data_IF_252848826505
#
_entry.id   IF_252848826505
#
_cell.length_a   1.000
_cell.length_b   1.000
_cell.length_c   1.000
_cell.angle_alpha   90.00
_cell.angle_beta   90.00
_cell.angle_gamma   90.00
#
_symmetry.space_group_name_H-M   'P 1'
#
loop_
_entity.id
_entity.type
_entity.pdbx_description
1 polymer ?
#
# COMPACT_ATOMS: atom_id res chain seq x y z
N UNK A 1 -29.41 2.53 -4.36
CA UNK A 1 -29.25 1.96 -5.56
C UNK A 1 -28.64 0.76 -5.55
N UNK A 2 -29.34 0.01 -4.68
CA UNK A 2 -28.92 -1.74 -4.53
C UNK A 2 -29.02 -2.44 -6.03
N UNK A 3 -28.14 -3.50 -5.77
CA UNK A 3 -28.49 -4.35 -7.30
C UNK A 3 -27.68 -4.12 -8.55
N UNK A 4 -26.65 -3.54 -8.45
CA UNK A 4 -25.39 -3.89 -9.30
C UNK A 4 -24.94 -5.22 -8.92
N UNK A 5 -24.83 -5.98 -8.87
CA UNK A 5 -23.83 -7.62 -9.17
C UNK A 5 -22.37 -7.30 -8.06
N UNK A 6 -22.10 -7.26 -7.05
CA UNK A 6 -20.86 -7.06 -6.70
C UNK A 6 -19.85 -7.00 -7.40
N UNK A 7 -19.54 -8.23 -8.49
CA UNK A 7 -18.21 -7.98 -9.83
C UNK A 7 -18.47 -6.72 -10.67
N UNK A 8 -19.75 -6.51 -10.72
CA UNK A 8 -20.23 -4.83 -11.72
C UNK A 8 -19.57 -3.67 -11.00
N UNK A 9 -19.75 -3.81 -9.36
CA UNK A 9 -19.47 -2.57 -8.83
C UNK A 9 -17.82 -2.39 -8.56
N UNK A 10 -17.26 -3.67 -8.42
CA UNK A 10 -15.20 -3.94 -8.11
C UNK A 10 -15.43 -3.85 -10.16
N UNK A 11 -15.64 -4.21 -10.65
CA UNK A 11 -15.20 -3.42 -12.45
C UNK A 11 -14.92 -2.02 -12.32
N UNK A 12 -15.95 -1.51 -11.98
CA UNK A 12 -16.76 0.10 -12.14
C UNK A 12 -15.31 0.79 -10.68
N UNK A 13 -15.34 0.01 -10.32
CA UNK A 13 -14.22 0.70 -9.14
C UNK A 13 -12.60 0.82 -9.98
N UNK A 14 -12.42 -0.25 -10.48
CA UNK A 14 -10.95 0.06 -11.59
C UNK A 14 -11.23 0.43 -12.35
N UNK A 15 -12.58 0.62 -13.08
CA UNK A 15 -12.03 1.64 -14.59
C UNK A 15 -12.33 2.98 -13.85
N UNK A 16 -13.18 3.44 -13.18
CA UNK A 16 -12.99 5.18 -12.72
C UNK A 16 -11.20 5.68 -11.69
N UNK A 17 -10.28 4.55 -11.66
CA UNK A 17 -9.11 4.89 -11.61
C UNK A 17 -8.29 4.85 -12.72
N UNK A 18 -8.00 6.10 -12.96
CA UNK A 18 -6.66 6.44 -14.10
C UNK A 18 -5.25 5.85 -14.43
N UNK A 19 -4.54 5.86 -13.25
CA UNK A 19 -3.52 5.39 -13.66
C UNK A 19 -2.86 3.69 -12.96
N UNK A 20 -2.45 3.11 -13.97
CA UNK A 20 -2.13 2.06 -13.48
C UNK A 20 -1.64 1.02 -12.35
N UNK A 21 -1.08 1.61 -12.11
CA UNK A 21 -0.08 1.58 -11.10
C UNK A 21 -0.98 1.50 -10.00
N UNK A 22 -1.72 2.15 -9.49
CA UNK A 22 -2.96 2.56 -8.43
C UNK A 22 -3.82 0.96 -8.76
N UNK A 23 -4.45 0.65 -9.90
CA UNK A 23 -5.05 0.13 -9.84
C UNK A 23 -4.19 -1.52 -9.67
N UNK A 24 -3.22 -1.33 -9.52
CA UNK A 24 -2.29 -2.90 -9.83
C UNK A 24 -2.52 -2.99 -7.51
N UNK A 25 -1.69 -1.91 -7.11
CA UNK A 25 -1.88 -1.97 -5.93
C UNK A 25 -3.10 -1.76 -4.91
N UNK A 26 -4.37 -1.53 -5.64
CA UNK A 26 -6.00 -1.70 -4.91
C UNK A 26 -5.77 -2.86 -5.58
N UNK A 27 -5.83 -3.65 -6.22
CA UNK A 27 -6.15 -5.36 -6.45
C UNK A 27 -5.40 -5.60 -5.49
N UNK A 28 -3.70 -5.83 -5.18
CA UNK A 28 -3.04 -6.02 -4.42
C UNK A 28 -3.92 -6.30 -2.89
N UNK A 29 -4.15 -4.76 -2.46
CA UNK A 29 -4.65 -5.01 -0.88
C UNK A 29 -5.72 -5.19 -0.51
N UNK A 30 -6.77 -5.59 -1.88
CA UNK A 30 -8.17 -5.80 -1.84
C UNK A 30 -8.12 -7.79 -1.46
N UNK A 31 -6.84 -8.30 -2.39
CA UNK A 31 -6.81 -9.49 -2.34
C UNK A 31 -5.94 -9.99 -1.04
N UNK A 32 -4.94 -9.26 -0.36
CA UNK A 32 -4.16 -9.65 0.54
C UNK A 32 -5.71 -9.47 2.06
N UNK A 33 -6.67 -8.15 1.97
CA UNK A 33 -7.30 -8.56 2.65
C UNK A 33 -7.91 -9.46 2.98
N UNK A 34 -8.54 -10.06 1.38
CA UNK A 34 -9.53 -11.18 1.41
C UNK A 34 -8.90 -12.78 2.10
N UNK A 35 -7.65 -12.53 1.62
CA UNK A 35 -6.94 -13.85 2.16
C UNK A 35 -6.55 -13.86 3.58
N UNK A 36 -6.64 -12.73 4.02
CA UNK A 36 -6.56 -12.93 5.42
C UNK A 36 -7.98 -12.86 6.20
N UNK A 37 -9.02 -12.50 5.67
CA UNK A 37 -10.69 -12.54 5.97
C UNK A 37 -10.53 -13.58 5.91
N UNK A 38 -10.85 -14.74 4.80
CA UNK A 38 -11.40 -16.13 4.53
C UNK A 38 -9.74 -17.27 5.54
N UNK A 39 -8.90 -16.73 6.33
CA UNK A 39 -7.76 -17.77 6.61
C UNK A 39 -9.00 -17.19 8.38
N UNK A 40 -9.09 -16.06 8.82
CA UNK A 40 -9.49 -15.95 10.18
C UNK A 40 -10.84 -16.65 10.03
N UNK A 41 -12.11 -17.13 8.98
CA UNK A 41 -12.78 -17.61 8.60
C UNK A 41 -12.99 -18.80 8.78
N UNK A 42 -11.49 -19.25 8.37
CA UNK A 42 -11.60 -20.94 8.29
C UNK A 42 -10.72 -21.52 9.28
N UNK A 43 -10.23 -20.74 10.18
CA UNK A 43 -9.43 -20.69 11.66
C UNK A 43 -7.65 -21.10 11.10
N UNK A 44 -7.36 -20.85 9.52
CA UNK A 44 -5.95 -21.12 9.42
C UNK A 44 -5.04 -19.20 9.57
N UNK A 45 -3.95 -20.32 10.79
CA UNK A 45 -3.31 -19.63 11.47
C UNK A 45 -2.16 -18.83 10.08
N UNK A 46 -1.49 -19.83 8.99
CA UNK A 46 -0.33 -19.08 7.88
C UNK A 46 -1.18 -19.43 7.06
N UNK A 47 -0.56 -18.10 6.07
CA UNK A 47 -0.63 -17.63 4.73
C UNK A 47 0.09 -18.05 4.01
N UNK A 48 0.47 -18.77 3.28
CA UNK A 48 1.71 -19.32 2.35
C UNK A 48 1.58 -18.85 0.94
N UNK A 49 2.56 -17.38 1.21
CA UNK A 49 2.93 -16.92 -0.40
C UNK A 49 3.45 -17.65 -1.23
N UNK A 50 3.61 -17.64 -2.38
CA UNK A 50 4.60 -17.79 -3.19
C UNK A 50 5.50 -17.41 -4.23
N UNK A 51 5.89 -15.72 -3.28
CA UNK A 51 7.04 -15.18 -3.59
C UNK A 51 8.38 -15.90 -4.01
N UNK A 52 8.80 -15.66 -5.10
CA UNK A 52 10.70 -16.27 -5.33
C UNK A 52 11.28 -15.25 -4.93
N UNK A 53 12.51 -15.28 -4.92
CA UNK A 53 13.27 -14.28 -4.44
C UNK A 53 13.67 -13.32 -5.50
N UNK A 54 13.43 -13.56 -6.77
CA UNK A 54 13.28 -12.42 -8.06
C UNK A 54 11.48 -11.41 -8.20
N UNK A 55 10.81 -12.13 -7.27
CA UNK A 55 9.38 -11.53 -7.17
C UNK A 55 9.74 -10.71 -5.96
N UNK A 56 10.76 -10.83 -4.87
CA UNK A 56 10.71 -10.38 -3.59
C UNK A 56 11.68 -9.08 -4.10
N UNK A 57 12.75 -8.92 -4.70
CA UNK A 57 13.49 -8.24 -5.39
C UNK A 57 12.48 -7.06 -6.09
N UNK A 58 11.59 -7.48 -6.85
CA UNK A 58 10.78 -6.81 -7.94
C UNK A 58 10.51 -5.67 -6.68
N UNK A 59 9.44 -6.87 -6.00
CA UNK A 59 8.27 -5.74 -4.95
C UNK A 59 9.32 -5.57 -4.12
N UNK A 60 10.68 -5.36 -3.48
CA UNK A 60 11.56 -4.21 -2.99
C UNK A 60 11.46 -2.96 -3.92
N UNK A 61 12.01 -3.08 -5.11
CA UNK A 61 11.96 -1.83 -5.13
C UNK A 61 11.07 -0.91 -5.81
N UNK A 62 9.64 -1.79 -6.33
CA UNK A 62 8.72 -1.15 -6.17
C UNK A 62 7.84 -0.32 -5.24
N UNK A 63 8.08 -1.00 -4.44
CA UNK A 63 7.74 -0.82 -2.87
C UNK A 63 8.11 0.48 -2.85
N UNK A 64 9.53 0.38 -2.68
CA UNK A 64 10.33 1.33 -2.06
C UNK A 64 10.11 2.52 -3.10
N UNK A 65 10.00 2.46 -4.60
CA UNK A 65 9.74 3.88 -5.75
C UNK A 65 8.11 4.34 -5.07
N UNK A 66 7.29 3.37 -4.39
CA UNK A 66 5.67 3.81 -4.33
C UNK A 66 5.59 4.61 -3.05
N UNK A 67 6.62 4.74 -2.09
CA UNK A 67 6.77 5.28 -0.38
C UNK A 67 6.33 4.13 0.32
N UNK A 68 6.43 2.78 0.07
CA UNK A 68 6.20 1.89 0.78
C UNK A 68 7.27 1.33 1.76
N UNK A 69 8.68 1.97 2.36
CA UNK A 69 9.69 2.37 2.66
C UNK A 69 9.50 1.67 4.27
N UNK A 70 8.09 2.30 4.70
CA UNK A 70 8.00 1.69 6.33
C UNK A 70 7.64 0.21 6.36
N UNK A 71 7.07 -0.01 5.49
CA UNK A 71 6.16 -1.26 5.71
C UNK A 71 7.13 -2.58 5.47
N UNK A 72 8.35 -2.07 4.06
CA UNK A 72 8.95 -3.04 3.84
C UNK A 72 9.74 -4.25 4.65
N UNK A 73 10.24 -3.99 6.30
CA UNK A 73 10.75 -5.08 7.01
C UNK A 73 9.94 -5.86 7.34
N UNK A 74 8.32 -5.29 7.36
CA UNK A 74 7.71 -6.66 7.74
C UNK A 74 6.73 -7.20 6.47
N UNK A 75 7.05 -6.97 5.47
CA UNK A 75 6.40 -7.96 4.34
C UNK A 75 7.56 -8.54 3.42
N UNK A 76 8.68 -8.31 3.28
CA UNK A 76 9.98 -9.22 2.81
C UNK A 76 10.45 -10.17 3.95
N UNK A 77 10.00 -10.26 4.89
CA UNK A 77 10.30 -11.33 6.19
C UNK A 77 9.70 -12.76 5.71
N UNK A 78 10.70 -13.72 6.05
CA UNK A 78 10.19 -15.08 5.51
C UNK A 78 9.15 -15.43 6.29
N UNK A 79 8.14 -14.35 7.69
CA UNK A 79 7.58 -14.59 8.05
C UNK A 79 6.85 -12.91 8.16
N UNK A 80 5.97 -13.19 8.78
CA UNK A 80 5.06 -11.88 8.49
C UNK A 80 4.01 -11.90 9.88
N UNK A 81 4.29 -12.14 11.33
CA UNK A 81 3.89 -12.16 12.37
C UNK A 81 3.27 -10.90 13.04
N UNK A 82 4.05 -9.54 12.67
CA UNK A 82 3.53 -8.39 13.60
C UNK A 82 2.61 -7.54 12.67
N UNK A 83 2.55 -7.80 11.47
CA UNK A 83 1.35 -7.11 10.55
C UNK A 83 -0.11 -7.42 10.77
N UNK A 84 -0.29 -9.23 11.16
CA UNK A 84 -1.26 -9.67 11.55
C UNK A 84 -1.93 -10.23 13.09
N UNK A 85 -2.20 -9.75 14.13
CA UNK A 85 -2.46 -10.38 15.54
C UNK A 85 -2.01 -11.74 15.52
N UNK A 86 -3.02 -12.57 14.54
CA UNK A 86 -3.65 -13.45 14.63
C UNK A 86 -3.51 -14.53 13.35
N UNK A 87 -2.47 -14.00 12.25
CA UNK A 87 -2.63 -15.08 11.20
C UNK A 87 -1.25 -14.42 10.35
N UNK A 88 -0.37 -15.26 10.46
CA UNK A 88 0.99 -15.40 9.86
C UNK A 88 1.37 -15.80 7.83
N UNK A 89 1.78 -14.74 7.82
CA UNK A 89 2.39 -14.71 6.11
C UNK A 89 3.15 -15.51 5.97
N UNK A 90 3.97 -16.66 5.32
CA UNK A 90 4.76 -17.29 4.84
C UNK A 90 5.12 -17.18 3.80
N UNK A 91 6.63 -16.98 3.16
CA UNK A 91 7.47 -17.28 1.98
C UNK A 91 8.25 -18.22 2.06
N UNK A 92 8.05 -19.51 1.81
CA UNK A 92 8.83 -20.68 1.54
C UNK A 92 9.77 -20.77 0.36
N UNK A 93 9.62 -19.96 -0.80
CA UNK A 93 10.62 -19.68 -1.76
C UNK A 93 11.28 -18.43 -1.66
N UNK A 94 11.35 -17.99 -0.73
CA UNK A 94 11.75 -16.66 -1.06
C UNK A 94 13.08 -16.25 -1.27
N UNK A 95 14.16 -17.60 -1.18
CA UNK A 95 15.30 -17.77 -1.49
C UNK A 95 15.67 -18.16 -3.06
N UNK A 96 14.46 -18.83 -3.33
CA UNK A 96 14.47 -19.51 -4.71
C UNK A 96 14.42 -18.55 -5.97
N UNK A 97 15.32 -18.46 -6.73
CA UNK A 97 14.92 -17.59 -7.97
C UNK A 97 13.93 -18.46 -9.32
N UNK A 98 12.64 -17.58 -9.56
CA UNK A 98 12.04 -17.61 -10.22
C UNK A 98 12.40 -18.65 -11.75
N UNK A 99 13.28 -18.71 -12.20
CA UNK A 99 14.22 -20.07 -13.17
C UNK A 99 14.33 -20.99 -12.26
N UNK A 100 14.94 -20.88 -11.06
CA UNK A 100 14.86 -22.56 -10.34
C UNK A 100 13.67 -22.94 -10.23
N UNK A 101 12.71 -22.26 -9.96
CA UNK A 101 11.56 -22.81 -9.87
C UNK A 101 10.88 -23.32 -10.90
N UNK A 102 11.07 -22.57 -12.30
CA UNK A 102 10.61 -22.77 -13.54
C UNK A 102 11.42 -24.00 -14.16
N UNK A 103 12.36 -24.49 -13.52
CA UNK A 103 13.28 -25.48 -13.92
C UNK A 103 12.88 -26.93 -12.77
N UNK A 104 12.57 -26.61 -11.30
CA UNK A 104 11.56 -27.31 -10.90
C UNK A 104 11.00 -27.86 -11.43
N UNK A 105 9.65 -26.97 -11.65
CA UNK A 105 8.42 -27.41 -12.41
C UNK A 105 8.70 -28.35 -13.54
N UNK A 106 9.50 -28.02 -14.48
CA UNK A 106 10.10 -29.19 -15.96
C UNK A 106 10.11 -30.33 -15.59
N UNK A 107 11.22 -30.38 -15.04
CA UNK A 107 11.69 -31.68 -13.99
C UNK A 107 10.65 -32.07 -13.51
N UNK A 108 9.82 -32.04 -12.56
CA UNK A 108 9.09 -32.91 -12.34
C UNK A 108 7.60 -32.62 -12.86
N UNK A 109 7.61 -32.38 -14.10
CA UNK A 109 6.23 -31.96 -14.95
C UNK A 109 5.16 -31.51 -14.39
N UNK A 110 5.35 -30.55 -14.01
CA UNK A 110 4.70 -29.62 -13.17
C UNK A 110 3.91 -28.97 -13.83
N UNK A 111 4.16 -28.55 -15.32
CA UNK A 111 3.70 -27.95 -16.40
C UNK A 111 1.86 -27.53 -15.99
N UNK A 112 1.06 -28.50 -16.27
CA UNK A 112 0.33 -28.56 -16.29
C UNK A 112 -0.75 -27.72 -15.48
N UNK A 113 -0.29 -26.96 -14.40
CA UNK A 113 -0.71 -25.70 -13.49
C UNK A 113 -0.12 -24.34 -13.57
N UNK A 114 0.43 -24.51 -14.37
CA UNK A 114 0.73 -22.73 -14.93
C UNK A 114 0.01 -22.14 -15.78
N UNK A 115 -0.63 -21.32 -14.75
CA UNK A 115 -1.51 -20.18 -15.80
C UNK A 115 -0.82 -18.93 -15.79
N UNK A 116 -1.59 -18.23 -16.75
CA UNK A 116 -0.79 -17.02 -17.34
C UNK A 116 -1.20 -16.08 -16.16
N UNK A 117 -0.43 -14.91 -16.16
CA UNK A 117 -0.61 -14.11 -14.95
C UNK A 117 -1.76 -13.34 -15.76
N UNK A 118 -2.50 -13.10 -14.82
CA UNK A 118 -3.46 -12.42 -15.04
C UNK A 118 -3.20 -11.50 -14.03
N UNK A 119 -2.66 -9.82 -14.58
CA UNK A 119 -2.69 -8.69 -14.06
C UNK A 119 -3.16 -7.64 -14.83
N UNK A 120 -3.15 -6.26 -14.55
CA UNK A 120 -3.64 -5.39 -15.95
C UNK A 120 -2.45 -4.75 -16.43
N UNK A 121 -1.15 -5.14 -15.85
CA UNK A 121 -0.25 -4.70 -17.38
C UNK A 121 0.49 -6.10 -18.12
N UNK A 122 -0.55 -6.71 -18.04
CA UNK A 122 -0.09 -8.05 -19.29
C UNK A 122 0.07 -8.00 -20.63
N UNK A 123 1.44 -7.62 -20.97
CA UNK A 123 1.77 -7.39 -22.70
C UNK A 123 1.91 -5.91 -22.75
N UNK A 124 2.04 -5.69 -21.40
CA UNK A 124 1.83 -3.65 -22.06
C UNK A 124 3.58 -3.53 -21.66
N UNK A 125 3.81 -2.00 -22.58
CA UNK A 125 5.30 -1.42 -22.18
C UNK A 125 5.27 -1.55 -21.15
N UNK A 126 6.48 -1.93 -20.46
CA UNK A 126 7.25 -1.72 -18.92
C UNK A 126 7.03 -0.26 -18.41
N UNK A 127 6.97 1.02 -19.50
CA UNK A 127 6.87 2.10 -18.69
C UNK A 127 4.92 2.33 -18.21
N UNK A 128 4.57 1.49 -18.17
CA UNK A 128 2.90 1.50 -17.69
C UNK A 128 2.82 1.69 -16.45
N UNK A 129 3.21 0.99 -15.31
CA UNK A 129 3.37 0.87 -14.02
C UNK A 129 4.78 0.70 -13.39
N UNK A 130 4.81 1.57 -12.57
CA UNK A 130 5.96 1.27 -11.20
C UNK A 130 6.32 -0.28 -11.41
N UNK A 131 5.06 -1.40 -10.93
CA UNK A 131 5.42 -2.66 -10.97
C UNK A 131 6.16 -3.21 -12.11
N UNK A 132 5.73 -2.91 -13.40
CA UNK A 132 6.03 -3.23 -14.60
C UNK A 132 7.35 -2.99 -14.57
N UNK A 133 7.61 -1.69 -14.90
CA UNK A 133 9.04 -0.55 -14.77
C UNK A 133 10.28 -1.43 -14.37
N UNK A 134 9.72 -2.27 -12.70
CA UNK A 134 10.59 -2.78 -12.09
C UNK A 134 10.85 -3.90 -12.39
N UNK A 135 9.49 -4.83 -12.59
CA UNK A 135 9.91 -5.78 -12.98
C UNK A 135 10.71 -6.17 -14.51
N UNK A 136 11.01 -5.32 -15.27
CA UNK A 136 11.62 -5.32 -16.80
C UNK A 136 13.28 -4.86 -15.99
N UNK A 137 13.36 -4.22 -15.05
CA UNK A 137 14.71 -3.44 -15.18
C UNK A 137 15.37 -4.66 -14.18
N UNK A 138 14.68 -5.12 -13.17
CA UNK A 138 15.01 -6.27 -12.32
C UNK A 138 15.87 -7.54 -12.95
N UNK A 139 14.47 -8.14 -13.90
CA UNK A 139 14.70 -9.31 -15.51
C UNK A 139 15.83 -8.94 -16.14
N UNK A 140 16.09 -7.60 -16.82
CA UNK A 140 17.08 -7.66 -17.44
C UNK A 140 18.43 -7.36 -16.36
N UNK A 141 18.43 -6.25 -15.41
CA UNK A 141 19.98 -6.83 -15.07
C UNK A 141 20.39 -7.92 -14.34
N UNK A 142 19.44 -8.84 -13.78
CA UNK A 142 20.13 -10.43 -12.92
C UNK A 142 20.78 -10.93 -14.41
N UNK A 143 20.15 -11.02 -15.86
CA UNK A 143 20.75 -11.40 -16.97
C UNK A 143 22.49 -11.25 -16.53
N UNK A 144 22.76 -10.32 -17.01
CA UNK A 144 24.18 -9.76 -16.98
C UNK A 144 24.68 -10.13 -15.62
N UNK A 145 24.13 -9.75 -14.19
CA UNK A 145 24.46 -9.80 -13.12
C UNK A 145 23.77 -10.81 -12.19
N UNK A 146 24.21 -12.25 -11.98
CA UNK A 146 23.03 -12.93 -11.29
C UNK A 146 22.83 -13.19 -9.26
N UNK A 147 24.43 -11.89 -9.53
CA UNK A 147 24.22 -11.82 -7.85
C UNK A 147 22.83 -10.49 -7.40
N UNK A 148 22.22 -9.93 -8.77
CA UNK A 148 21.76 -8.51 -8.40
C UNK A 148 20.67 -8.83 -7.30
N UNK A 149 19.48 -10.33 -7.23
CA UNK A 149 18.31 -10.23 -6.67
C UNK A 149 18.82 -10.69 -5.18
N UNK A 150 20.06 -11.58 -5.30
CA UNK A 150 20.48 -11.71 -3.65
C UNK A 150 21.23 -10.67 -3.27
N UNK A 151 21.81 -9.85 -3.70
CA UNK A 151 22.25 -8.51 -2.93
C UNK A 151 21.07 -7.32 -2.69
N UNK A 152 19.98 -7.26 -3.48
CA UNK A 152 19.09 -6.74 -3.56
C UNK A 152 17.86 -7.49 -1.66
N UNK A 153 17.87 -8.02 -1.76
CA UNK A 153 17.21 -9.04 -0.81
C UNK A 153 17.82 -8.97 0.64
N UNK A 154 19.08 -9.50 0.52
CA UNK A 154 20.20 -9.12 1.68
C UNK A 154 19.99 -7.81 1.88
N UNK A 155 20.32 -6.56 1.32
CA UNK A 155 20.10 -5.28 1.84
C UNK A 155 18.59 -4.44 2.34
N UNK A 156 17.91 -5.04 1.69
CA UNK A 156 16.47 -5.00 2.59
C UNK A 156 16.38 -5.48 3.73
N UNK A 157 16.57 -6.62 3.85
CA UNK A 157 16.63 -7.67 4.85
C UNK A 157 17.51 -7.28 6.34
N UNK A 158 18.12 -6.05 6.16
CA UNK A 158 18.68 -5.05 6.91
C UNK A 158 18.34 -4.08 7.52
N UNK A 159 17.10 -4.03 7.35
CA UNK A 159 15.76 -2.40 7.68
C UNK A 159 15.38 -3.44 8.66
N UNK A 160 15.10 -2.40 9.70
CA UNK A 160 13.94 -2.79 10.60
C UNK A 160 13.44 -1.61 10.91
N UNK A 161 11.55 -2.68 11.15
CA UNK A 161 10.78 -1.21 11.15
C UNK A 161 11.19 0.29 12.27
N UNK A 162 10.51 0.98 11.57
CA UNK A 162 10.80 2.18 12.72
C UNK A 162 10.48 2.02 14.32
N UNK A 163 10.77 3.08 15.21
CA UNK A 163 10.49 3.04 16.48
C UNK A 163 9.07 3.81 16.82
N UNK A 164 9.09 4.22 15.99
CA UNK A 164 7.23 5.30 15.79
C UNK A 164 6.64 4.48 15.16
N UNK A 165 6.41 3.42 14.45
CA UNK A 165 5.52 2.12 13.98
C UNK A 165 4.65 1.95 15.37
N UNK A 166 3.33 2.16 15.10
CA UNK A 166 2.33 1.87 15.78
C UNK A 166 1.77 0.32 15.04
N UNK A 167 2.06 -0.69 15.83
CA UNK A 167 1.40 -2.17 15.35
C UNK A 167 -0.25 -2.27 15.71
N UNK A 168 -0.60 -1.60 16.32
CA UNK A 168 -2.22 -1.49 17.40
C UNK A 168 -2.88 -0.55 15.67
N UNK A 169 -2.34 0.02 15.24
CA UNK A 169 -2.77 1.07 14.34
C UNK A 169 -2.90 1.09 12.69
N UNK A 170 -4.09 -0.39 12.19
CA UNK A 170 -3.76 -0.61 10.89
C UNK A 170 -4.50 0.30 9.60
N UNK A 171 -3.48 0.57 8.35
CA UNK A 171 -4.15 1.41 7.16
C UNK A 171 -5.31 0.56 6.82
N UNK A 172 -6.32 1.27 6.43
CA UNK A 172 -7.95 1.24 6.44
C UNK A 172 -7.73 0.44 5.00
N UNK A 173 -6.86 0.61 3.95
CA UNK A 173 -6.69 0.22 2.51
C UNK A 173 -5.77 -0.59 2.39
N UNK A 174 -4.92 -0.95 3.30
CA UNK A 174 -4.12 -2.01 3.13
C UNK A 174 -3.16 -2.99 4.00
N UNK A 175 -4.40 -2.36 5.08
CA UNK A 175 -4.46 -3.34 6.47
C UNK A 175 -2.85 -3.68 7.28
N UNK A 176 -1.80 -3.04 6.90
CA UNK A 176 -0.72 -2.71 7.37
C UNK A 176 -0.36 -1.66 8.32
N UNK A 177 0.40 -2.21 9.23
CA UNK A 177 0.91 -1.22 11.04
C UNK A 177 1.34 0.20 10.16
N UNK A 178 0.64 1.69 10.51
CA UNK A 178 0.62 2.71 10.23
C UNK A 178 2.05 3.42 11.14
N UNK A 179 2.88 4.24 10.52
CA UNK A 179 4.36 5.21 10.90
C UNK A 179 3.08 6.33 11.92
N UNK A 180 3.46 6.64 12.85
CA UNK A 180 3.22 7.80 13.70
C UNK A 180 3.30 8.78 12.68
N UNK A 181 2.89 9.93 13.12
CA UNK A 181 3.25 11.63 12.15
C UNK A 181 3.61 11.89 10.45
N UNK A 182 2.77 10.73 9.90
CA UNK A 182 2.78 11.04 8.55
C UNK A 182 2.50 12.33 8.25
N UNK A 183 1.91 13.16 8.84
CA UNK A 183 1.58 14.57 8.40
C UNK A 183 2.69 15.53 8.86
N UNK A 184 2.91 15.23 9.93
CA UNK A 184 4.27 16.62 10.04
C UNK A 184 5.43 15.71 9.06
N UNK A 185 6.02 14.00 8.92
CA UNK A 185 6.74 13.59 7.93
C UNK A 185 6.29 14.39 6.66
N UNK A 186 5.72 14.37 6.04
CA UNK A 186 5.15 14.76 4.95
C UNK A 186 5.64 16.63 4.82
N UNK A 187 5.09 17.29 5.81
CA UNK A 187 5.58 18.70 5.70
C UNK A 187 7.04 18.25 6.05
N UNK A 188 7.98 18.17 6.72
CA UNK A 188 9.37 17.92 6.30
C UNK A 188 10.23 18.07 5.18
N UNK A 189 9.33 17.17 4.30
CA UNK A 189 10.04 16.28 3.38
C UNK A 189 9.42 17.37 1.96
N UNK A 190 8.77 17.55 2.02
CA UNK A 190 7.71 18.59 0.88
C UNK A 190 8.97 20.27 1.19
N UNK A 191 9.68 20.52 0.19
CA UNK A 191 9.33 21.53 0.08
C UNK A 191 8.44 23.00 -0.63
N UNK A 192 7.87 23.36 0.50
CA UNK A 192 6.79 24.34 0.46
C UNK A 192 7.39 25.59 -0.06
N UNK A 193 8.70 26.34 0.34
CA UNK A 193 9.45 27.05 0.19
C UNK A 193 11.18 27.21 -0.34
N UNK A 194 11.43 27.88 -1.87
CA UNK A 194 12.51 27.78 -2.38
C UNK A 194 13.19 28.70 -1.47
N UNK A 195 14.23 29.22 -0.81
CA UNK A 195 15.06 30.22 -0.15
C UNK A 195 15.47 30.62 -1.18
N UNK A 196 15.72 32.11 -2.02
CA UNK A 196 16.56 32.55 -3.04
C UNK A 196 16.54 31.94 -4.77
N UNK A 197 14.96 32.05 -5.34
CA UNK A 197 14.81 32.42 -6.73
C UNK A 197 14.62 33.77 -7.09
N UNK A 198 15.63 34.09 -7.11
CA UNK A 198 15.79 35.68 -7.63
C UNK A 198 14.99 36.09 -8.83
N UNK A 199 14.07 36.80 -8.98
CA UNK A 199 12.66 36.96 -9.76
C UNK A 199 13.27 37.86 -10.97
N UNK A 200 13.19 37.18 -12.03
CA UNK A 200 12.66 37.69 -13.21
C UNK A 200 11.52 38.71 -13.05
N UNK A 201 11.67 40.03 -13.34
CA UNK A 201 10.81 41.19 -14.06
C UNK A 201 9.99 40.30 -14.97
N UNK A 202 9.33 39.50 -15.28
CA UNK A 202 8.33 39.77 -16.37
C UNK A 202 6.89 39.98 -15.99
N UNK A 203 6.57 41.32 -16.61
CA UNK A 203 5.12 41.68 -16.51
C UNK A 203 4.40 40.65 -17.05
N UNK A 204 2.96 40.72 -16.83
CA UNK A 204 2.13 40.12 -17.41
C UNK A 204 2.08 38.47 -17.83
N UNK A 205 1.13 38.31 -16.54
CA UNK A 205 -0.45 37.68 -17.42
C UNK A 205 -0.74 36.69 -16.14
N UNK A 206 -1.60 37.38 -15.51
CA UNK A 206 -2.58 36.92 -14.31
C UNK A 206 -4.33 38.00 -14.54
N UNK A 207 -4.49 37.32 -15.40
CA UNK A 207 -6.12 37.50 -15.63
C UNK A 207 -6.87 36.70 -14.60
N UNK A 208 -7.53 37.16 -14.16
CA UNK A 208 -8.54 36.50 -12.60
C UNK A 208 -9.36 35.32 -13.22
N UNK A 209 -9.33 34.71 -12.07
CA UNK A 209 -10.24 33.29 -12.15
C UNK A 209 -9.70 31.95 -12.29
N UNK A 210 -9.23 31.20 -11.30
CA UNK A 210 -8.94 30.16 -10.53
C UNK A 210 -8.46 30.06 -9.42
N UNK A 211 -9.26 29.41 -8.23
CA UNK A 211 -8.78 29.62 -7.00
C UNK A 211 -7.85 28.29 -7.04
N UNK A 212 -6.24 28.53 -6.67
CA UNK A 212 -6.11 27.47 -6.03
C UNK A 212 -5.52 27.86 -4.40
N UNK A 213 -5.76 27.10 -3.35
CA UNK A 213 -5.55 26.80 -2.34
C UNK A 213 -6.79 27.68 -1.20
N UNK A 214 -7.02 26.63 -0.24
CA UNK A 214 -7.19 26.84 1.04
C UNK A 214 -7.98 27.94 1.45
N UNK A 215 -9.06 28.30 1.96
CA UNK A 215 -10.06 28.98 2.75
C UNK A 215 -11.03 28.68 3.42
N UNK A 216 -11.21 28.98 4.76
CA UNK A 216 -11.99 28.46 5.59
C UNK A 216 -13.56 28.92 5.02
N UNK A 217 -14.82 28.50 5.01
CA UNK A 217 -16.40 28.74 4.77
C UNK A 217 -16.32 28.43 6.19
N UNK A 218 -16.66 28.95 6.92
CA UNK A 218 -17.96 28.91 8.04
C UNK A 218 -19.63 28.78 7.03
N UNK A 219 -20.02 27.81 7.44
CA UNK A 219 -21.08 27.18 7.15
C UNK A 219 -21.65 26.30 7.95
N UNK A 220 -23.04 26.94 8.98
CA UNK A 220 -23.59 26.21 9.77
C UNK A 220 -24.64 25.45 9.18
N UNK A 221 -24.28 23.86 9.02
CA UNK A 221 -25.25 22.87 8.88
C UNK A 221 -24.71 21.59 9.69
N UNK A 222 -25.88 21.09 10.39
CA UNK A 222 -25.38 19.90 11.45
C UNK A 222 -24.95 19.02 10.13
N UNK A 223 -23.77 18.46 9.42
CA UNK A 223 -23.49 17.73 8.31
C UNK A 223 -22.76 16.59 9.36
N UNK A 224 -23.00 15.40 8.93
CA UNK A 224 -22.61 14.18 9.27
C UNK A 224 -20.67 14.31 9.82
N UNK A 225 -20.43 14.11 10.61
CA UNK A 225 -18.72 14.17 10.71
C UNK A 225 -18.06 13.64 9.44
N UNK A 226 -17.71 14.47 8.16
CA UNK A 226 -17.15 13.92 7.28
C UNK A 226 -15.86 13.36 8.37
N UNK A 227 -15.25 12.15 8.15
CA UNK A 227 -14.46 11.75 8.97
C UNK A 227 -12.70 11.60 7.35
N UNK A 228 -12.39 12.46 8.35
CA UNK A 228 -10.37 12.37 7.06
C UNK A 228 -10.33 11.25 6.84
N UNK A 229 -10.33 10.56 5.93
CA UNK A 229 -9.80 8.99 5.32
C UNK A 229 -8.17 9.46 5.32
N UNK A 230 -7.27 10.58 5.41
CA UNK A 230 -5.91 10.46 5.02
C UNK A 230 -5.48 9.89 6.63
N UNK A 231 -6.08 10.48 7.92
CA UNK A 231 -6.17 9.85 9.17
C UNK A 231 -5.81 8.42 9.35
N UNK A 232 -6.27 7.23 8.39
CA UNK A 232 -6.82 5.81 8.32
C UNK A 232 -5.73 5.60 7.95
N UNK A 233 -4.99 5.65 7.15
CA UNK A 233 -4.07 5.32 5.61
C UNK A 233 -2.67 5.74 6.15
N UNK A 234 -1.99 4.94 5.64
CA UNK A 234 -0.47 4.50 5.67
C UNK A 234 -0.49 5.70 4.27
N UNK A 235 1.50 6.17 4.43
CA UNK A 235 1.53 7.57 3.05
C UNK A 235 1.36 6.47 1.84
N UNK A 236 1.45 5.78 1.60
CA UNK A 236 1.78 4.96 -0.14
C UNK A 236 -0.02 5.06 -0.52
N UNK A 237 -0.68 4.67 0.46
CA UNK A 237 -2.35 4.20 0.49
C UNK A 237 -2.81 5.93 0.15
N UNK A 238 -1.90 7.21 0.90
CA UNK A 238 -2.68 8.35 0.59
C UNK A 238 -2.02 8.69 -0.47
N UNK A 239 -0.64 8.62 -1.33
CA UNK A 239 -0.57 8.77 -2.40
C UNK A 239 -1.04 8.19 -3.42
N UNK A 240 -1.63 6.92 -3.64
CA UNK A 240 -2.14 6.22 -4.34
C UNK A 240 -3.95 7.11 -4.47
N UNK A 241 -4.51 7.27 -3.22
CA UNK A 241 -6.11 7.79 -3.40
C UNK A 241 -5.94 9.22 -3.96
N UNK A 242 -4.96 9.84 -4.10
CA UNK A 242 -4.94 11.05 -5.09
C UNK A 242 -5.10 10.89 -6.38
N UNK A 243 -5.23 9.36 -6.85
CA UNK A 243 -5.53 9.28 -8.37
C UNK A 243 -6.85 8.73 -8.04
N UNK A 244 -7.71 8.51 -7.29
CA UNK A 244 -9.02 8.45 -7.37
C UNK A 244 -10.25 9.56 -7.10
N UNK A 245 -11.13 8.95 -8.05
CA UNK A 245 -11.90 9.87 -8.50
C UNK A 245 -13.31 10.05 -7.07
N UNK A 246 -14.21 11.00 -6.79
CA UNK A 246 -15.43 10.47 -6.08
C UNK A 246 -15.69 9.47 -5.61
N UNK A 247 -16.70 9.27 -6.82
CA UNK A 247 -17.11 7.90 -7.75
C UNK A 247 -16.20 6.87 -7.15
N UNK A 248 -14.89 6.55 -7.20
CA UNK A 248 -14.25 5.38 -6.68
C UNK A 248 -13.90 5.50 -5.42
N UNK A 249 -14.12 6.80 -4.41
CA UNK A 249 -13.54 6.58 -3.04
C UNK A 249 -14.84 6.09 -2.30
N UNK A 250 -16.38 6.80 -3.13
CA UNK A 250 -17.27 6.09 -2.41
C UNK A 250 -17.73 4.38 -2.82
N UNK A 251 -17.26 4.22 -3.66
CA UNK A 251 -17.27 2.79 -4.36
C UNK A 251 -16.01 1.58 -3.49
N UNK A 252 -15.62 2.23 -2.98
CA UNK A 252 -14.12 1.51 -2.20
C UNK A 252 -14.85 0.18 -1.31
N UNK A 253 -14.33 -0.75 -1.23
CA UNK A 253 -14.64 -1.98 -0.42
C UNK A 253 -15.35 -1.49 0.86
N UNK A 254 -16.26 -2.23 1.70
CA UNK A 254 -17.02 -2.07 2.75
C UNK A 254 -15.98 -2.68 4.26
N UNK A 255 -15.16 -3.63 3.75
CA UNK A 255 -13.85 -3.62 4.79
C UNK A 255 -13.29 -2.52 5.45
N UNK A 256 -12.80 -1.18 4.31
CA UNK A 256 -12.25 0.16 4.27
C UNK A 256 -13.29 0.74 5.14
N UNK A 257 -14.45 0.79 5.06
CA UNK A 257 -15.36 1.67 5.98
C UNK A 257 -15.46 0.95 7.51
N UNK A 258 -15.35 0.18 7.37
CA UNK A 258 -15.63 -0.94 8.69
C UNK A 258 -14.57 -0.42 9.41
N UNK A 259 -13.20 -0.59 8.78
CA UNK A 259 -12.03 -0.43 9.80
C UNK A 259 -11.68 0.56 9.80
N UNK A 260 -12.32 1.85 9.26
CA UNK A 260 -12.28 3.10 9.63
C UNK A 260 -13.21 3.52 10.82
N UNK A 261 -14.63 3.05 10.82
CA UNK A 261 -15.56 2.93 11.75
C UNK A 261 -14.78 2.54 13.20
N UNK A 262 -14.07 1.40 13.09
CA UNK A 262 -14.08 0.65 14.27
C UNK A 262 -12.56 1.20 14.95
N UNK A 263 -11.80 2.01 13.63
CA UNK A 263 -10.36 2.51 14.32
C UNK A 263 -11.05 3.94 14.88
N UNK A 264 -11.75 4.88 14.57
CA UNK A 264 -12.38 5.67 14.93
C UNK A 264 -13.09 5.78 16.07
N UNK A 265 -14.16 4.66 16.47
CA UNK A 265 -14.52 4.21 17.86
C UNK A 265 -13.80 4.07 19.05
N UNK A 266 -12.96 3.36 18.71
CA UNK A 266 -11.73 2.97 19.54
C UNK A 266 -10.71 4.25 19.82
N UNK A 267 -10.28 5.23 19.10
CA UNK A 267 -9.65 6.28 19.40
C UNK A 267 -11.30 7.42 20.09
N UNK A 268 -11.71 7.49 20.00
CA UNK A 268 -13.29 7.79 20.98
C UNK A 268 -13.38 7.77 22.09
N UNK A 269 -13.13 5.78 21.89
CA UNK A 269 -13.38 5.55 23.75
C UNK A 269 -11.74 5.64 24.26
N UNK A 270 -10.67 5.19 23.83
CA UNK A 270 -9.43 5.91 24.28
C UNK A 270 -9.35 7.61 24.93
N UNK A 271 -9.51 8.41 24.26
CA UNK A 271 -10.23 9.66 24.82
C UNK A 271 -10.81 10.43 25.40
N UNK A 272 -12.03 9.17 25.68
CA UNK A 272 -12.64 9.39 26.92
C UNK A 272 -12.48 8.75 27.83
N UNK A 273 -10.76 7.73 28.09
CA UNK A 273 -10.59 7.05 28.71
C UNK A 273 -9.57 7.57 29.74
N UNK A 274 -8.81 8.73 28.41
CA UNK A 274 -7.52 8.87 28.73
C UNK A 274 -7.25 9.55 30.21
N UNK A 275 -7.89 10.28 30.27
CA UNK A 275 -7.91 10.71 32.14
C UNK A 275 -7.78 9.33 33.14
N UNK A 276 -8.42 8.15 32.94
CA UNK A 276 -8.79 6.96 33.91
C UNK A 276 -7.32 5.83 33.38
N UNK A 277 -6.39 6.41 32.30
CA UNK A 277 -5.44 5.43 32.07
C UNK A 277 -4.61 5.48 33.09
N UNK A 278 -3.84 4.36 33.91
CA UNK A 278 -2.86 4.86 34.88
C UNK A 278 -1.40 4.03 33.64
N UNK A 279 -0.79 5.17 33.84
CA UNK A 279 0.63 5.31 32.67
C UNK A 279 1.23 3.94 33.64
N UNK A 280 1.31 2.90 32.87
CA UNK A 280 2.23 1.76 33.59
C UNK A 280 3.82 2.20 33.74
N UNK A 281 4.18 2.65 34.97
CA UNK A 281 5.52 3.15 34.79
C UNK A 281 5.96 2.21 34.83
N UNK A 282 7.20 2.18 34.08
CA UNK A 282 7.98 0.34 33.52
C UNK A 282 9.09 0.26 35.32
N UNK A 283 8.56 -0.92 35.79
CA UNK A 283 9.79 -1.37 36.34
C UNK A 283 10.59 -2.16 35.35
#
# INVERSE_FOLDING_TARGET
NSDKPLANQLKQLFSSIKKTTAKEDLLWNIKMAMLVHVARREGCMYIFMADSATRQAIKMISMTSKGRGYSLPLDIGVDNQQSFPDVCIMRPMKDMLSKEIGFYNYFFKIDKFVLSPFNFGTMMAGKTSIDRLTEEFIVGIEREFPSTVSTICRTVLKLSPSADMDLKRTCAMCLMPIEAGIAEWRRHITVTEVKDAEKPTIEGCCSKDTGCCGGSGCDSEEKVPKVDLNQFLCYSCQVNLKDYNAESIESLPTYVNESIYNQSRENRLLDQIKDFLIEDNDE
#
